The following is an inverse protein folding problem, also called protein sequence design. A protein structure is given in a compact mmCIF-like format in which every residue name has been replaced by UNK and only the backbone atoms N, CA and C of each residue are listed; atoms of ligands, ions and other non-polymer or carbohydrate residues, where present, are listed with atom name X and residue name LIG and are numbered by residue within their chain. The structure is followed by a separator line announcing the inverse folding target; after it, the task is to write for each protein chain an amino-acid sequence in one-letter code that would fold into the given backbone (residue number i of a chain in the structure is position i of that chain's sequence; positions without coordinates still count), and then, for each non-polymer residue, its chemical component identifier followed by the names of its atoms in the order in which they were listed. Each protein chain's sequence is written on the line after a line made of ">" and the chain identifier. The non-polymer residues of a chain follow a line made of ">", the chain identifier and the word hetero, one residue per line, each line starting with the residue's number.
data_IF_537301752114
#
_entry.id   IF_537301752114
#
_cell.length_a   1.000
_cell.length_b   1.000
_cell.length_c   1.000
_cell.angle_alpha   90.00
_cell.angle_beta   90.00
_cell.angle_gamma   90.00
#
_symmetry.space_group_name_H-M   'P 1'
#
loop_
_entity.id
_entity.type
_entity.pdbx_description
1 polymer ?
#
# COMPACT_ATOMS: atom_id res chain seq x y z
N UNK A 1 -30.90 -50.14 5.32
CA UNK A 1 -29.23 -48.86 4.89
C UNK A 1 -29.60 -48.00 4.95
N UNK A 2 -29.21 -46.83 6.05
CA UNK A 2 -29.19 -45.77 6.24
C UNK A 2 -28.02 -45.18 6.18
N UNK A 3 -27.40 -44.16 6.03
CA UNK A 3 -26.37 -43.70 5.81
C UNK A 3 -26.15 -42.77 6.71
N UNK A 4 -24.57 -43.40 7.26
CA UNK A 4 -23.91 -42.32 8.44
C UNK A 4 -24.05 -40.50 7.89
N UNK A 5 -24.65 -40.00 8.60
CA UNK A 5 -24.31 -38.40 8.34
C UNK A 5 -22.82 -37.85 8.74
N UNK A 6 -22.53 -37.22 7.62
CA UNK A 6 -20.83 -36.44 7.66
C UNK A 6 -21.20 -35.55 8.49
N UNK A 7 -20.14 -36.02 9.79
CA UNK A 7 -20.09 -34.35 10.87
C UNK A 7 -18.89 -33.76 10.16
N UNK A 8 -20.15 -32.28 9.94
CA UNK A 8 -19.61 -31.24 9.19
C UNK A 8 -18.66 -30.24 10.78
N UNK A 9 -17.59 -30.37 10.85
CA UNK A 9 -16.95 -29.72 12.05
C UNK A 9 -16.63 -28.43 11.65
N UNK A 10 -17.44 -27.65 12.06
CA UNK A 10 -17.30 -25.90 12.08
C UNK A 10 -16.02 -25.38 12.79
N UNK A 11 -14.49 -25.16 12.14
CA UNK A 11 -13.81 -24.45 12.35
C UNK A 11 -14.44 -23.09 13.51
N UNK A 12 -14.50 -23.03 14.53
CA UNK A 12 -14.53 -21.61 15.35
C UNK A 12 -13.53 -20.87 15.49
N UNK A 13 -13.55 -19.93 14.96
CA UNK A 13 -12.41 -18.43 15.46
C UNK A 13 -12.88 -18.17 16.85
N UNK A 14 -12.03 -18.56 17.16
CA UNK A 14 -11.40 -17.93 18.67
C UNK A 14 -11.25 -16.24 18.75
N UNK A 15 -12.00 -15.75 18.65
CA UNK A 15 -11.89 -13.99 19.32
C UNK A 15 -11.73 -14.26 20.31
N UNK A 16 -10.40 -14.04 21.34
CA UNK A 16 -10.16 -14.02 22.98
C UNK A 16 -10.68 -12.02 23.00
N UNK A 17 -11.54 -12.25 23.52
CA UNK A 17 -11.74 -11.02 24.15
C UNK A 17 -11.59 -10.90 25.51
N UNK A 18 -9.92 -10.49 26.24
CA UNK A 18 -9.96 -10.53 27.58
C UNK A 18 -10.12 -9.44 27.90
N UNK A 19 -11.24 -8.90 28.41
CA UNK A 19 -11.29 -7.61 29.38
C UNK A 19 -11.21 -8.36 30.68
N UNK A 20 -9.99 -7.58 31.30
CA UNK A 20 -9.99 -8.06 32.70
C UNK A 20 -9.55 -9.16 33.27
N UNK A 21 -8.10 -9.73 32.96
CA UNK A 21 -7.57 -10.51 33.76
C UNK A 21 -5.88 -10.30 34.18
N UNK A 22 -5.77 -10.07 35.49
CA UNK A 22 -4.22 -9.78 36.02
C UNK A 22 -3.80 -10.85 35.75
N UNK A 23 -2.76 -10.81 34.56
CA UNK A 23 -2.28 -12.56 34.41
C UNK A 23 -1.12 -11.96 35.29
N UNK A 24 -0.94 -12.38 36.63
CA UNK A 24 0.71 -12.76 37.21
C UNK A 24 0.92 -14.20 36.80
N UNK A 25 2.30 -13.84 36.23
CA UNK A 25 2.80 -15.14 36.34
C UNK A 25 2.64 -16.07 34.84
N UNK A 26 3.53 -15.50 34.08
CA UNK A 26 4.23 -16.41 32.68
C UNK A 26 6.05 -16.58 33.07
N UNK A 27 6.00 -17.55 33.41
CA UNK A 27 7.65 -18.32 32.96
C UNK A 27 7.10 -19.37 32.17
N UNK A 28 7.72 -19.02 30.99
CA UNK A 28 7.58 -19.76 29.83
C UNK A 28 6.79 -20.39 28.57
N UNK A 29 5.51 -19.67 28.77
CA UNK A 29 4.58 -19.98 27.89
C UNK A 29 4.87 -19.07 26.58
N UNK A 30 5.14 -19.45 25.90
CA UNK A 30 5.76 -18.77 24.03
C UNK A 30 4.15 -18.24 23.84
N UNK A 31 3.73 -16.97 22.85
CA UNK A 31 2.21 -17.23 22.09
C UNK A 31 2.78 -16.65 21.16
N UNK A 32 2.04 -17.15 19.79
CA UNK A 32 2.05 -17.77 18.51
C UNK A 32 0.78 -17.08 17.72
N UNK A 33 1.47 -15.96 17.30
CA UNK A 33 -0.29 -15.43 16.18
C UNK A 33 0.14 -15.97 14.62
N UNK A 34 -0.64 -16.62 14.71
CA UNK A 34 -0.58 -17.47 13.43
C UNK A 34 -0.84 -16.45 11.92
N UNK A 35 -0.60 -16.63 11.06
CA UNK A 35 -0.96 -16.24 9.61
C UNK A 35 -0.99 -17.27 8.91
N UNK A 36 -2.11 -17.21 7.47
CA UNK A 36 -1.96 -17.73 6.48
C UNK A 36 -3.11 -17.10 5.65
N UNK A 37 -2.80 -17.75 4.12
CA UNK A 37 -3.69 -17.00 3.17
C UNK A 37 -4.92 -16.96 3.09
N UNK A 38 -5.75 -17.20 4.32
CA UNK A 38 -7.02 -16.92 4.33
C UNK A 38 -7.36 -15.76 5.67
N UNK A 39 -6.36 -15.65 6.46
CA UNK A 39 -6.03 -14.62 7.56
C UNK A 39 -5.31 -14.21 8.46
N UNK A 40 -5.13 -13.68 9.48
CA UNK A 40 -3.94 -13.37 10.09
C UNK A 40 -4.53 -13.03 11.44
N UNK A 41 -3.87 -13.85 12.72
CA UNK A 41 -4.30 -13.85 14.25
C UNK A 41 -3.68 -12.16 14.79
N UNK A 42 -4.32 -11.67 15.84
CA UNK A 42 -3.98 -10.27 16.73
C UNK A 42 -3.90 -10.15 17.46
N UNK A 43 -3.14 -9.93 18.35
CA UNK A 43 -2.84 -9.42 19.84
C UNK A 43 -2.61 -8.21 20.02
N UNK A 44 -3.38 -7.39 20.53
CA UNK A 44 -3.46 -5.95 21.06
C UNK A 44 -3.38 -6.13 22.87
N UNK A 45 -2.26 -5.47 23.10
CA UNK A 45 -2.01 -5.69 24.60
C UNK A 45 -1.64 -4.36 25.24
N UNK A 46 -2.38 -4.52 26.41
CA UNK A 46 -2.52 -2.87 27.58
C UNK A 46 -0.85 -3.01 27.68
N UNK A 47 -1.14 -1.72 28.89
CA UNK A 47 0.43 -1.13 29.34
C UNK A 47 1.21 -2.09 30.17
N UNK A 48 0.11 -3.03 30.95
CA UNK A 48 0.57 -3.95 31.71
C UNK A 48 1.35 -5.14 32.07
N UNK A 49 1.78 -5.37 30.63
CA UNK A 49 3.03 -6.64 30.28
C UNK A 49 3.63 -6.58 29.24
N UNK A 50 4.55 -5.70 29.72
CA UNK A 50 5.95 -5.47 29.02
C UNK A 50 7.04 -6.59 29.30
N UNK A 51 7.29 -7.26 27.98
CA UNK A 51 8.09 -8.81 28.22
C UNK A 51 7.79 -10.15 27.12
N UNK A 52 5.90 -9.56 27.26
CA UNK A 52 5.72 -11.05 26.65
C UNK A 52 6.53 -11.85 25.13
N UNK A 53 7.35 -12.60 25.48
CA UNK A 53 7.57 -13.14 24.45
C UNK A 53 6.83 -13.83 23.37
N UNK A 54 6.93 -13.48 22.05
CA UNK A 54 5.95 -13.77 20.80
C UNK A 54 6.47 -14.22 19.87
N UNK A 55 5.93 -15.35 19.16
CA UNK A 55 6.38 -15.92 18.00
C UNK A 55 4.82 -15.00 16.80
N UNK A 56 5.34 -14.43 15.76
CA UNK A 56 4.60 -13.35 14.91
C UNK A 56 4.70 -14.18 13.81
N UNK A 57 3.74 -14.53 13.01
CA UNK A 57 3.55 -15.41 11.40
C UNK A 57 2.76 -14.52 10.70
N UNK A 58 3.51 -14.10 9.70
CA UNK A 58 3.17 -12.74 8.73
C UNK A 58 2.97 -13.74 7.11
N UNK A 59 1.39 -13.66 6.66
CA UNK A 59 1.59 -14.52 5.45
C UNK A 59 2.13 -13.53 4.37
N UNK A 60 3.47 -14.46 3.08
CA UNK A 60 3.43 -13.86 2.15
C UNK A 60 3.37 -14.45 1.19
N UNK A 61 1.61 -14.35 -0.04
CA UNK A 61 1.40 -14.51 -1.02
C UNK A 61 1.74 -14.89 -1.99
N UNK A 62 3.21 -14.35 -2.47
CA UNK A 62 4.19 -15.03 -3.33
C UNK A 62 6.00 -15.05 -3.30
N UNK A 63 6.31 -16.10 -4.25
CA UNK A 63 7.43 -15.88 -4.16
C UNK A 63 8.58 -14.50 -4.57
N UNK A 64 7.87 -13.17 -5.03
CA UNK A 64 8.14 -12.47 -5.67
C UNK A 64 8.52 -11.30 -4.40
N UNK A 65 9.47 -10.25 -4.38
CA UNK A 65 9.77 -9.47 -3.35
C UNK A 65 8.27 -8.54 -2.72
N UNK A 66 8.92 -8.70 -1.60
CA UNK A 66 7.82 -7.79 -0.65
C UNK A 66 8.21 -7.05 0.68
N UNK A 67 7.85 -6.09 0.95
CA UNK A 67 8.49 -5.21 2.19
C UNK A 67 7.64 -6.05 3.55
N UNK A 68 8.46 -6.18 4.39
CA UNK A 68 8.16 -6.59 5.60
C UNK A 68 8.55 -6.08 6.93
N UNK A 69 8.28 -5.85 7.89
CA UNK A 69 8.89 -5.13 9.13
C UNK A 69 8.71 -5.76 10.48
N UNK A 70 8.76 -5.99 11.54
CA UNK A 70 9.52 -7.15 12.05
C UNK A 70 8.39 -6.44 13.62
N UNK A 71 7.25 -7.06 13.76
CA UNK A 71 6.40 -6.74 14.35
C UNK A 71 6.55 -7.17 16.33
N UNK A 72 7.86 -7.62 16.55
CA UNK A 72 8.62 -7.90 17.69
C UNK A 72 10.44 -7.76 17.76
N UNK A 73 10.26 -7.16 18.72
CA UNK A 73 11.98 -6.26 19.28
C UNK A 73 12.54 -7.63 19.42
N UNK A 74 13.64 -7.61 18.83
CA UNK A 74 15.09 -8.47 19.24
C UNK A 74 15.15 -9.58 18.51
N UNK A 75 14.66 -9.39 17.34
CA UNK A 75 14.45 -11.00 16.07
C UNK A 75 16.20 -10.24 15.90
N UNK A 76 17.11 -11.30 15.86
CA UNK A 76 18.40 -11.08 15.50
C UNK A 76 18.16 -11.90 13.72
N UNK A 77 18.71 -10.70 12.73
CA UNK A 77 18.86 -11.18 11.51
C UNK A 77 19.37 -12.41 10.56
N UNK A 78 20.36 -13.25 11.39
CA UNK A 78 20.87 -14.43 10.82
C UNK A 78 20.06 -15.32 11.42
N UNK A 79 19.28 -15.15 12.40
CA UNK A 79 18.08 -16.20 12.85
C UNK A 79 16.93 -15.98 11.80
N UNK A 80 16.63 -14.60 11.44
CA UNK A 80 15.57 -14.30 10.53
C UNK A 80 15.71 -15.31 9.21
N UNK A 81 16.98 -14.95 8.50
CA UNK A 81 17.34 -15.93 7.16
C UNK A 81 17.07 -16.97 7.37
N UNK A 82 17.83 -17.46 8.26
CA UNK A 82 17.75 -18.95 8.41
C UNK A 82 16.43 -19.98 8.59
N UNK A 83 15.58 -19.07 9.13
CA UNK A 83 14.27 -19.70 9.30
C UNK A 83 13.16 -19.08 8.88
N UNK A 84 13.36 -18.30 7.66
CA UNK A 84 12.60 -18.26 6.73
C UNK A 84 12.33 -18.11 5.68
N UNK A 85 13.42 -19.10 4.66
CA UNK A 85 13.77 -19.47 3.33
C UNK A 85 13.44 -18.16 2.36
N UNK A 86 14.89 -17.56 2.76
CA UNK A 86 15.33 -16.41 2.29
C UNK A 86 15.96 -16.66 1.36
N UNK A 87 15.78 -16.40 -0.07
CA UNK A 87 16.67 -16.90 -1.56
C UNK A 87 18.33 -16.49 -0.73
N UNK A 88 18.50 -17.66 -1.10
CA UNK A 88 20.47 -17.35 -1.26
C UNK A 88 20.86 -16.97 -2.59
N UNK A 89 21.80 -15.78 -2.54
CA UNK A 89 22.51 -15.97 -4.27
C UNK A 89 23.41 -16.15 -4.15
N UNK A 90 24.34 -17.37 -4.14
CA UNK A 90 25.19 -17.76 -4.06
C UNK A 90 26.37 -17.42 -4.60
N UNK A 91 26.08 -16.95 -5.93
CA UNK A 91 27.04 -15.86 -6.79
C UNK A 91 27.02 -14.76 -6.28
N UNK A 92 26.54 -14.08 -5.60
CA UNK A 92 27.21 -12.81 -4.80
C UNK A 92 27.31 -12.61 -3.44
N UNK A 93 27.06 -14.05 -2.84
CA UNK A 93 27.51 -14.34 -1.13
C UNK A 93 26.36 -13.58 -0.35
N UNK A 94 24.88 -13.42 -0.99
CA UNK A 94 24.14 -12.16 -0.33
C UNK A 94 22.72 -13.38 -0.46
N UNK A 95 22.14 -12.83 0.86
CA UNK A 95 20.30 -13.31 0.39
C UNK A 95 19.52 -11.88 0.35
N UNK A 96 17.97 -12.70 -0.07
CA UNK A 96 17.56 -11.38 -0.50
C UNK A 96 16.38 -11.01 0.35
N UNK A 97 17.74 -10.58 1.19
CA UNK A 97 17.09 -9.21 2.33
C UNK A 97 17.68 -8.17 2.35
N UNK A 98 16.69 -7.17 2.24
CA UNK A 98 17.52 -5.49 2.21
C UNK A 98 16.63 -4.52 2.38
N UNK A 99 17.58 -3.72 3.36
CA UNK A 99 16.98 -3.06 3.93
C UNK A 99 16.70 -1.53 2.81
N UNK A 100 15.81 -0.84 2.73
CA UNK A 100 16.39 0.88 1.92
C UNK A 100 17.57 1.21 2.52
N UNK A 101 18.70 1.57 1.41
CA UNK A 101 19.50 2.37 1.47
C UNK A 101 18.89 3.66 1.11
N UNK A 102 18.39 4.55 2.16
CA UNK A 102 18.05 6.07 2.12
C UNK A 102 19.07 6.94 1.23
N UNK A 103 20.24 6.64 0.86
CA UNK A 103 21.05 7.93 0.51
C UNK A 103 21.39 7.66 -0.82
N UNK A 104 21.13 6.03 -1.33
CA UNK A 104 21.46 5.56 -2.81
C UNK A 104 20.13 5.59 -3.07
N UNK A 105 19.39 5.31 -2.80
CA UNK A 105 17.53 5.16 -2.83
C UNK A 105 17.46 3.52 -3.29
N UNK A 106 18.14 2.66 -2.97
CA UNK A 106 18.45 1.49 -3.37
C UNK A 106 18.44 0.04 -2.25
N UNK A 107 18.10 -0.87 -2.71
CA UNK A 107 18.11 -2.17 -1.90
C UNK A 107 19.39 -2.60 -1.56
N UNK A 108 19.83 -2.62 -0.14
CA UNK A 108 20.93 -2.95 0.45
C UNK A 108 21.10 -4.51 0.58
N UNK A 109 21.75 -5.46 -0.22
CA UNK A 109 21.54 -6.93 -0.20
C UNK A 109 22.21 -7.45 1.05
N UNK A 110 21.84 -7.77 2.35
CA UNK A 110 22.68 -8.53 3.73
C UNK A 110 23.23 -9.11 2.86
N UNK A 111 24.62 -9.05 3.63
CA UNK A 111 25.61 -9.92 3.55
C UNK A 111 25.92 -10.96 4.73
N UNK A 112 26.53 -12.13 4.67
CA UNK A 112 26.21 -13.37 5.72
C UNK A 112 27.59 -12.63 6.76
N UNK A 113 28.00 -11.53 6.82
CA UNK A 113 29.47 -11.37 7.46
C UNK A 113 29.15 -11.20 8.59
N UNK A 114 28.84 -11.88 10.27
CA UNK A 114 29.01 -11.95 11.16
C UNK A 114 27.64 -11.34 12.45
N UNK A 115 27.01 -10.73 11.34
CA UNK A 115 25.51 -9.99 11.77
C UNK A 115 24.36 -10.37 12.78
N UNK A 116 24.97 -10.64 14.23
CA UNK A 116 24.46 -10.89 15.23
C UNK A 116 23.37 -9.47 15.56
N UNK A 117 23.15 -8.28 14.70
CA UNK A 117 22.15 -7.23 14.57
C UNK A 117 20.80 -7.75 14.73
N UNK A 118 20.00 -7.12 15.48
CA UNK A 118 18.86 -7.26 15.83
C UNK A 118 17.87 -6.82 14.63
N UNK A 119 16.73 -7.31 13.68
CA UNK A 119 16.06 -6.24 13.08
C UNK A 119 15.14 -5.16 14.01
N UNK A 120 15.31 -3.91 13.28
CA UNK A 120 14.78 -2.82 14.00
C UNK A 120 13.22 -2.80 13.89
N UNK A 121 12.77 -3.04 14.61
CA UNK A 121 11.34 -2.85 15.01
C UNK A 121 10.81 -1.65 14.14
N UNK A 122 9.94 -1.80 13.25
CA UNK A 122 8.95 -0.90 12.40
C UNK A 122 9.83 -0.22 11.23
N UNK A 123 11.17 -0.98 10.79
CA UNK A 123 12.10 -0.51 9.80
C UNK A 123 11.19 -1.58 8.78
N UNK A 124 11.53 -1.61 7.58
CA UNK A 124 11.03 -1.57 6.41
C UNK A 124 12.39 -2.42 5.57
N UNK A 125 11.89 -4.19 5.73
CA UNK A 125 13.05 -4.71 4.68
C UNK A 125 12.36 -5.13 3.21
N UNK A 126 12.94 -5.40 2.68
CA UNK A 126 12.67 -6.43 1.24
C UNK A 126 13.08 -7.08 1.23
N UNK A 127 12.29 -8.08 0.92
CA UNK A 127 12.49 -9.59 1.20
C UNK A 127 12.00 -10.66 0.04
N UNK A 128 12.95 -11.80 -0.82
CA UNK A 128 12.12 -12.73 -1.37
C UNK A 128 12.54 -14.30 -0.78
N UNK A 129 11.73 -14.80 -0.46
CA UNK A 129 11.43 -16.07 -0.63
C UNK A 129 11.22 -17.14 -1.23
N UNK A 130 12.02 -18.38 -1.15
CA UNK A 130 12.05 -19.57 -2.22
C UNK A 130 10.74 -20.06 -2.36
N UNK A 131 9.39 -20.02 -1.84
CA UNK A 131 8.56 -19.98 -1.80
C UNK A 131 7.14 -19.17 -0.88
N UNK A 132 5.98 -19.29 -1.59
CA UNK A 132 5.20 -18.60 -0.76
C UNK A 132 4.79 -19.17 0.54
N UNK A 133 4.33 -18.32 1.47
CA UNK A 133 4.14 -18.80 2.94
C UNK A 133 4.48 -17.86 4.24
N UNK A 134 4.54 -18.47 5.20
CA UNK A 134 4.61 -17.21 6.42
C UNK A 134 5.70 -17.03 6.68
N UNK A 135 6.56 -15.47 6.84
CA UNK A 135 7.75 -15.30 7.74
C UNK A 135 7.32 -15.14 9.22
N UNK A 136 8.25 -15.71 9.86
CA UNK A 136 8.44 -16.00 11.58
C UNK A 136 9.08 -14.70 11.82
N UNK A 137 8.23 -13.63 12.69
CA UNK A 137 9.34 -12.50 14.13
C UNK A 137 9.10 -13.14 14.99
N UNK A 138 10.17 -13.60 15.80
CA UNK A 138 10.37 -14.68 17.07
C UNK A 138 10.96 -12.93 17.91
N UNK A 139 10.86 -12.44 19.42
CA UNK A 139 10.79 -11.34 20.11
C UNK A 139 10.04 -11.15 21.07
N UNK A 140 10.08 -9.80 21.83
CA UNK A 140 9.34 -9.28 22.95
C UNK A 140 8.31 -8.41 21.96
N UNK A 141 6.99 -8.66 22.26
CA UNK A 141 5.64 -7.65 22.12
C UNK A 141 6.05 -6.30 22.66
N UNK A 142 5.64 -5.54 21.54
CA UNK A 142 5.87 -4.10 21.56
C UNK A 142 4.55 -3.43 22.16
N UNK A 143 4.34 -2.92 23.31
CA UNK A 143 2.84 -2.27 24.00
C UNK A 143 2.94 -0.83 23.87
N UNK A 144 3.92 -0.34 23.47
CA UNK A 144 4.27 1.20 23.83
C UNK A 144 4.26 1.89 22.53
N UNK A 145 4.33 2.86 22.13
CA UNK A 145 4.33 4.10 21.14
C UNK A 145 6.04 3.50 20.50
N UNK A 146 6.10 3.86 19.30
CA UNK A 146 7.35 3.10 18.75
C UNK A 146 7.61 4.44 17.84
N UNK A 147 9.28 4.58 17.68
CA UNK A 147 9.29 5.91 17.05
C UNK A 147 10.38 5.63 16.30
N UNK A 148 9.91 5.66 15.13
CA UNK A 148 11.58 4.82 13.77
C UNK A 148 11.98 6.49 13.13
N UNK A 149 13.04 6.19 13.01
CA UNK A 149 13.89 7.52 12.04
C UNK A 149 13.55 7.94 10.85
N UNK A 150 13.55 8.75 10.21
CA UNK A 150 13.42 8.81 8.71
C UNK A 150 14.27 9.93 8.18
N UNK A 151 14.74 9.81 7.10
CA UNK A 151 15.72 10.61 6.31
C UNK A 151 15.53 11.08 5.05
N UNK A 152 15.99 12.86 4.81
CA UNK A 152 15.80 12.94 3.81
C UNK A 152 16.83 12.93 3.39
N UNK A 153 17.74 11.43 3.15
CA UNK A 153 18.49 12.07 1.94
C UNK A 153 18.37 12.05 0.57
N UNK A 154 19.19 12.29 -0.42
CA UNK A 154 19.01 12.34 -2.05
C UNK A 154 16.85 12.50 -1.85
N UNK A 155 16.29 11.15 -2.20
CA UNK A 155 14.93 11.33 -2.95
C UNK A 155 14.26 11.44 -1.45
N UNK A 156 14.75 10.89 -0.46
CA UNK A 156 13.87 10.46 1.05
C UNK A 156 12.83 9.67 1.29
N UNK A 157 12.91 8.68 0.39
CA UNK A 157 12.10 7.89 0.70
C UNK A 157 12.70 6.37 1.54
N UNK A 158 11.69 6.31 2.30
CA UNK A 158 12.10 5.43 3.59
C UNK A 158 11.18 4.71 3.70
N UNK A 159 11.61 3.02 3.86
CA UNK A 159 10.76 1.99 4.18
C UNK A 159 10.47 1.47 6.10
N UNK A 160 9.30 1.50 6.01
CA UNK A 160 8.62 1.63 7.18
C UNK A 160 7.96 0.07 7.44
N UNK A 161 7.39 -0.04 8.41
CA UNK A 161 6.54 -1.04 8.67
C UNK A 161 5.70 -1.39 9.87
N UNK A 162 4.27 -2.03 9.85
CA UNK A 162 3.85 -2.33 10.89
C UNK A 162 4.48 -2.47 12.45
N UNK A 163 4.82 -2.05 13.54
CA UNK A 163 5.44 -2.49 14.49
C UNK A 163 4.97 -3.90 15.79
N UNK A 164 3.66 -3.42 15.66
CA UNK A 164 2.71 -4.26 16.11
C UNK A 164 1.92 -5.49 15.67
N UNK A 165 1.80 -6.34 16.72
CA UNK A 165 1.10 -7.87 16.54
C UNK A 165 -0.37 -8.13 16.11
N UNK A 166 -0.82 -6.37 15.71
CA UNK A 166 -2.68 -6.73 15.24
C UNK A 166 -2.06 -5.41 13.94
N UNK A 167 -3.39 -5.06 13.11
CA UNK A 167 -2.97 -4.64 12.17
C UNK A 167 -3.02 -2.75 12.47
N UNK A 168 -2.18 -2.57 11.65
CA UNK A 168 -2.24 -0.67 11.78
C UNK A 168 -3.18 0.04 11.18
N UNK A 169 -3.97 0.72 11.86
CA UNK A 169 -4.87 1.93 11.28
C UNK A 169 -3.65 2.97 10.55
N UNK A 170 -3.81 3.44 9.11
CA UNK A 170 -3.80 4.20 8.39
C UNK A 170 -4.97 5.50 8.43
N UNK A 171 -5.46 5.38 8.46
CA UNK A 171 -6.32 6.83 7.77
C UNK A 171 -7.28 7.07 9.46
N UNK A 172 -7.84 8.39 9.16
CA UNK A 172 -8.59 8.53 10.44
C UNK A 172 -7.75 9.59 11.39
N UNK A 173 -8.42 9.95 12.20
CA UNK A 173 -7.94 10.76 13.08
C UNK A 173 -6.85 10.15 14.30
N UNK A 174 -6.67 9.00 14.61
CA UNK A 174 -5.79 8.10 14.83
C UNK A 174 -5.06 7.09 14.27
N UNK A 175 -5.31 7.62 13.13
CA UNK A 175 -4.26 6.76 12.23
C UNK A 175 -2.98 6.97 11.67
N UNK A 176 -2.16 6.14 11.21
CA UNK A 176 -0.55 6.40 10.66
C UNK A 176 -0.54 7.96 9.96
N UNK A 177 -1.46 7.96 8.96
CA UNK A 177 -1.29 9.29 7.97
C UNK A 177 -1.66 10.63 8.93
N UNK A 178 -2.21 10.68 10.04
CA UNK A 178 -3.26 11.85 10.44
C UNK A 178 -1.63 12.12 11.58
N UNK A 179 -1.16 11.21 12.63
CA UNK A 179 0.08 11.07 13.62
C UNK A 179 1.05 11.91 12.55
N UNK A 180 1.41 11.15 11.71
CA UNK A 180 3.04 11.75 11.02
C UNK A 180 2.80 12.14 9.58
N UNK A 181 1.86 13.57 9.64
CA UNK A 181 1.52 14.43 8.69
C UNK A 181 2.90 15.31 8.15
N UNK A 182 3.02 15.88 9.49
CA UNK A 182 4.25 16.93 9.50
C UNK A 182 5.79 16.44 9.28
N UNK A 183 6.18 14.95 9.43
CA UNK A 183 6.90 14.46 8.94
C UNK A 183 7.10 14.15 7.60
N UNK A 184 5.72 14.05 6.96
CA UNK A 184 5.95 13.97 5.30
C UNK A 184 5.55 15.04 4.53
N UNK A 185 6.39 14.16 3.21
CA UNK A 185 6.25 15.35 2.16
C UNK A 185 4.83 15.68 1.58
N UNK A 186 4.24 17.07 1.93
CA UNK A 186 3.01 17.36 1.72
C UNK A 186 2.96 16.62 0.23
N UNK A 187 3.76 16.51 -0.69
CA UNK A 187 3.31 16.32 -2.01
C UNK A 187 3.57 14.74 -2.00
N UNK A 188 3.58 14.14 -1.11
CA UNK A 188 3.85 12.61 -1.35
C UNK A 188 3.32 11.88 0.17
N UNK A 189 2.33 12.63 0.53
CA UNK A 189 1.93 12.09 2.62
C UNK A 189 0.81 11.20 1.99
N UNK A 190 1.48 9.28 2.04
CA UNK A 190 0.54 8.90 1.62
C UNK A 190 1.72 6.80 2.14
N UNK A 191 1.17 6.42 2.22
CA UNK A 191 1.52 5.07 2.82
C UNK A 191 1.55 4.22 1.08
N UNK A 192 3.22 3.85 0.65
CA UNK A 192 3.36 3.35 -0.79
C UNK A 192 3.30 1.65 -0.44
N UNK A 193 2.58 1.38 -1.19
CA UNK A 193 2.63 -0.78 -1.26
C UNK A 193 3.15 -0.70 -2.49
N UNK A 194 3.74 -1.66 -2.74
CA UNK A 194 3.92 -2.39 -3.99
C UNK A 194 2.77 -3.62 -4.75
N UNK A 195 2.04 -2.99 -5.45
CA UNK A 195 1.19 -4.03 -5.89
C UNK A 195 1.88 -5.06 -6.99
N UNK A 196 2.22 -6.49 -7.16
CA UNK A 196 2.54 -7.40 -8.28
C UNK A 196 1.59 -7.35 -9.13
N UNK A 197 0.43 -7.27 -8.88
CA UNK A 197 -0.42 -7.31 -9.95
C UNK A 197 -0.77 -6.02 -10.98
N UNK A 198 -0.08 -5.30 -10.25
CA UNK A 198 -0.59 -3.80 -11.19
C UNK A 198 0.87 -3.11 -11.49
N UNK A 199 2.02 -4.51 -11.21
CA UNK A 199 3.63 -4.09 -11.47
C UNK A 199 3.87 -2.42 -11.01
N UNK A 200 3.39 -1.81 -9.72
CA UNK A 200 3.78 -0.40 -9.51
C UNK A 200 3.37 -0.42 -7.93
N UNK A 201 3.90 0.41 -6.95
CA UNK A 201 3.25 1.19 -5.99
C UNK A 201 1.87 1.33 -6.08
N UNK A 202 0.70 0.90 -4.51
CA UNK A 202 -0.27 1.88 -4.69
C UNK A 202 -0.34 2.55 -3.79
N UNK A 203 -1.08 3.62 -3.26
CA UNK A 203 -0.57 4.60 -2.37
C UNK A 203 -2.27 4.81 -1.83
N UNK A 204 -1.90 4.49 -0.40
CA UNK A 204 -3.70 4.66 0.84
C UNK A 204 -3.35 6.05 1.27
N UNK A 205 -4.10 6.95 0.50
CA UNK A 205 -4.45 8.00 1.14
C UNK A 205 -5.20 8.41 2.10
N UNK A 206 -5.66 9.42 2.74
CA UNK A 206 -7.15 9.74 3.57
C UNK A 206 -8.23 9.91 2.55
N UNK A 207 -7.77 10.14 1.26
CA UNK A 207 -9.15 9.59 0.06
C UNK A 207 -9.56 8.36 0.30
N UNK A 208 -11.01 7.96 0.35
CA UNK A 208 -11.61 6.35 0.66
C UNK A 208 -12.44 6.02 -0.34
N UNK A 209 -11.66 5.34 -1.54
CA UNK A 209 -12.28 4.59 -2.41
C UNK A 209 -12.12 3.23 -2.56
N UNK A 210 -12.65 2.28 -3.20
CA UNK A 210 -12.73 0.98 -3.00
C UNK A 210 -12.84 0.47 -4.13
N UNK A 211 -11.89 0.15 -5.06
CA UNK A 211 -11.60 -0.62 -6.73
C UNK A 211 -11.93 -2.35 -6.24
N UNK A 212 -13.15 -2.82 -6.85
CA UNK A 212 -12.58 -4.61 -6.81
C UNK A 212 -11.88 -4.88 -7.45
N UNK A 213 -11.20 -6.43 -7.14
CA UNK A 213 -10.32 -6.52 -7.43
C UNK A 213 -10.68 -7.27 -8.71
N UNK A 214 -9.85 -8.16 -10.08
CA UNK A 214 -8.36 -8.27 -9.82
C UNK A 214 -7.53 -6.67 -9.79
N UNK A 215 -6.41 -6.32 -9.15
CA UNK A 215 -6.01 -5.03 -9.31
C UNK A 215 -6.88 -3.76 -8.61
N UNK A 216 -7.51 -4.05 -7.35
CA UNK A 216 -7.89 -2.76 -6.54
C UNK A 216 -7.51 -2.90 -5.11
N UNK A 217 -7.89 -2.16 -4.76
CA UNK A 217 -7.60 -2.06 -2.81
C UNK A 217 -8.15 -2.95 -1.63
N UNK A 218 -9.42 -3.44 -2.90
CA UNK A 218 -10.05 -4.22 -1.87
C UNK A 218 -8.96 -5.75 -1.25
N UNK A 219 -7.77 -5.69 -2.16
CA UNK A 219 -6.38 -6.81 -2.01
C UNK A 219 -5.78 -6.31 -0.70
N UNK A 220 -5.78 -4.68 -0.23
CA UNK A 220 -5.67 -4.27 0.62
C UNK A 220 -6.28 -3.62 1.20
N UNK A 221 -7.48 -4.03 2.08
CA UNK A 221 -8.48 -2.89 3.30
C UNK A 221 -8.00 -1.65 3.39
N UNK A 222 -7.94 -0.46 3.03
CA UNK A 222 -7.69 0.69 2.64
C UNK A 222 -7.14 1.27 3.75
N UNK A 223 -7.75 0.52 5.14
CA UNK A 223 -7.77 1.38 6.75
C UNK A 223 -6.45 0.80 6.88
N UNK A 224 -5.96 -0.70 6.93
CA UNK A 224 -4.86 -1.64 7.78
C UNK A 224 -3.72 -1.44 6.87
N UNK A 225 -2.91 -2.28 7.43
CA UNK A 225 -1.53 -2.78 7.21
C UNK A 225 -1.77 -4.06 7.85
N UNK A 226 -1.22 -4.92 7.12
CA UNK A 226 -1.75 -6.42 8.29
C UNK A 226 -0.19 -6.68 9.06
N UNK A 227 -0.41 -7.77 9.85
CA UNK A 227 0.97 -7.96 11.05
C UNK A 227 2.08 -8.18 9.74
N UNK A 228 3.32 -7.53 10.17
CA UNK A 228 4.61 -7.83 9.73
C UNK A 228 4.80 -7.65 7.95
N UNK A 229 3.77 -6.54 7.82
CA UNK A 229 3.92 -6.11 6.47
C UNK A 229 4.93 -4.71 6.46
N UNK A 230 5.36 -4.17 6.02
CA UNK A 230 6.32 -3.09 5.32
C UNK A 230 5.53 -2.18 4.17
N UNK A 231 6.24 -0.70 4.59
CA UNK A 231 5.32 -0.16 3.37
C UNK A 231 6.84 1.09 3.35
N UNK A 232 6.75 2.71 1.94
CA UNK A 232 7.43 2.71 1.73
C UNK A 232 6.81 4.08 2.27
N UNK A 233 7.35 5.61 3.20
CA UNK A 233 7.00 6.87 2.95
C UNK A 233 8.25 7.50 2.51
N UNK A 234 7.33 9.72 1.84
CA UNK A 234 8.59 10.20 1.76
C UNK A 234 8.57 11.11 2.92
N UNK A 235 9.83 11.39 3.41
CA UNK A 235 10.18 12.28 4.26
C UNK A 235 10.20 13.64 3.99
N UNK A 236 10.06 14.61 4.87
CA UNK A 236 9.39 16.34 4.28
C UNK A 236 11.58 16.58 4.50
N UNK A 237 11.85 15.97 6.17
CA UNK A 237 12.85 16.35 6.75
C UNK A 237 14.00 15.25 7.22
N UNK A 238 14.95 15.29 8.19
CA UNK A 238 15.24 13.94 8.79
C UNK A 238 14.22 14.36 9.90
N UNK A 239 13.77 13.32 10.50
CA UNK A 239 13.01 12.67 11.40
C UNK A 239 12.59 11.48 11.98
N UNK A 240 10.85 11.30 12.51
CA UNK A 240 10.65 10.31 12.64
C UNK A 240 9.19 10.31 12.77
N UNK A 241 9.25 9.10 12.29
CA UNK A 241 7.30 8.61 12.43
C UNK A 241 6.61 7.84 13.63
N UNK A 242 6.08 8.04 13.86
CA UNK A 242 5.42 7.36 15.11
C UNK A 242 4.31 6.49 15.05
N UNK A 243 4.48 5.48 15.40
CA UNK A 243 3.27 4.33 15.58
C UNK A 243 3.02 4.42 16.96
N UNK A 244 1.49 4.88 17.29
CA UNK A 244 1.14 4.98 18.34
C UNK A 244 -0.03 3.83 19.05
N UNK A 245 -0.19 3.38 19.98
CA UNK A 245 -1.11 2.57 20.49
C UNK A 245 -2.50 2.85 19.62
N UNK A 246 -3.14 3.82 19.96
CA UNK A 246 -4.27 4.32 18.65
C UNK A 246 -4.64 3.25 17.63
N UNK A 247 -3.15 3.16 17.30
CA UNK A 247 -3.47 2.75 15.80
C UNK A 247 -3.53 0.83 15.57
N UNK A 248 -3.64 0.78 16.63
CA UNK A 248 -3.47 -0.80 16.67
C UNK A 248 -4.80 -1.47 16.81
N UNK A 249 -5.14 -2.48 15.76
CA UNK A 249 -6.74 -2.67 15.24
C UNK A 249 -7.11 -3.89 15.15
N UNK A 250 -7.70 -4.64 15.28
CA UNK A 250 -8.00 -6.32 15.04
C UNK A 250 -8.71 -6.08 12.80
N UNK A 251 -7.74 -6.82 12.45
CA UNK A 251 -7.91 -6.43 11.40
C UNK A 251 -9.34 -7.20 10.75
N UNK A 252 -10.77 -6.59 10.04
CA UNK A 252 -11.21 -6.90 9.86
C UNK A 252 -11.36 -8.23 8.54
N UNK A 253 -10.81 -9.13 8.66
CA UNK A 253 -11.23 -10.01 7.74
C UNK A 253 -12.58 -10.58 8.02
N UNK A 254 -13.41 -10.26 7.16
CA UNK A 254 -14.81 -10.81 6.78
C UNK A 254 -15.42 -9.60 6.42
N UNK A 255 -16.02 -10.19 5.21
CA UNK A 255 -17.01 -9.19 4.39
C UNK A 255 -18.41 -8.93 4.89
N UNK A 256 -18.41 -8.75 6.21
CA UNK A 256 -18.94 -8.14 7.36
C UNK A 256 -18.76 -7.01 8.03
N UNK A 257 -18.50 -6.48 7.68
CA UNK A 257 -18.69 -4.56 8.89
C UNK A 257 -20.30 -4.51 9.07
N UNK A 258 -20.87 -4.88 10.29
CA UNK A 258 -22.07 -4.53 10.49
C UNK A 258 -21.72 -2.94 11.46
N UNK A 259 -21.28 -1.94 10.97
CA UNK A 259 -21.14 -0.87 10.97
C UNK A 259 -20.75 0.20 9.63
N UNK A 260 -22.36 1.03 9.45
CA UNK A 260 -22.30 2.01 8.88
C UNK A 260 -21.72 3.00 7.73
N UNK A 261 -22.08 3.36 7.00
CA UNK A 261 -21.90 4.07 5.86
C UNK A 261 -20.55 4.98 5.45
N UNK A 262 -19.60 4.06 5.05
CA UNK A 262 -18.32 4.76 4.80
C UNK A 262 -18.88 5.28 3.47
N UNK A 263 -19.37 6.19 2.73
CA UNK A 263 -19.87 6.89 1.43
C UNK A 263 -18.68 6.64 0.69
N UNK A 264 -18.18 5.79 0.14
CA UNK A 264 -16.77 5.69 -0.71
C UNK A 264 -17.21 6.33 -1.89
N UNK A 265 -16.11 7.51 -2.07
CA UNK A 265 -15.83 8.35 -2.90
C UNK A 265 -15.87 7.74 -3.78
N UNK A 266 -16.40 8.78 -5.36
CA UNK A 266 -16.64 8.48 -6.15
C UNK A 266 -15.30 8.84 -7.27
N UNK A 267 -14.94 7.96 -7.74
CA UNK A 267 -13.54 7.68 -8.25
C UNK A 267 -13.30 6.80 -9.96
N UNK A 268 -12.18 7.23 -10.30
CA UNK A 268 -11.88 6.45 -11.47
C UNK A 268 -10.32 6.19 -11.30
N UNK A 269 -10.16 4.87 -12.01
CA UNK A 269 -8.70 4.66 -11.75
C UNK A 269 -8.28 5.06 -13.59
N UNK A 270 -7.28 5.03 -13.91
CA UNK A 270 -6.96 5.13 -15.14
C UNK A 270 -6.09 4.51 -15.66
N UNK A 271 -5.84 3.58 -16.80
CA UNK A 271 -4.92 2.21 -16.69
C UNK A 271 -4.12 2.67 -18.08
N UNK A 272 -3.15 2.53 -18.43
CA UNK A 272 -2.23 2.40 -19.77
C UNK A 272 -2.32 1.17 -19.61
N UNK A 273 -2.18 0.20 -20.83
CA UNK A 273 -1.08 -1.06 -20.94
C UNK A 273 -0.76 -0.70 -22.13
N UNK A 274 0.32 -1.62 -22.77
CA UNK A 274 1.35 -2.25 -23.72
C UNK A 274 1.06 -3.95 -23.18
N UNK A 275 1.87 -4.56 -24.31
CA UNK A 275 1.21 -6.22 -24.19
C UNK A 275 2.30 -6.81 -22.63
N UNK A 276 3.14 -6.05 -22.37
CA UNK A 276 3.97 -6.50 -21.20
C UNK A 276 3.98 -5.32 -19.69
N UNK A 277 3.48 -4.18 -19.72
CA UNK A 277 3.33 -3.16 -18.51
C UNK A 277 2.08 -2.50 -18.89
N UNK A 278 1.71 -2.01 -17.46
CA UNK A 278 0.94 -1.76 -17.07
C UNK A 278 1.33 -0.30 -16.17
N UNK A 279 0.42 0.77 -16.40
CA UNK A 279 0.65 2.01 -14.96
C UNK A 279 -0.74 2.18 -15.24
N UNK A 280 -0.89 3.13 -14.04
CA UNK A 280 -2.39 3.20 -13.50
C UNK A 280 -2.00 4.81 -13.10
N UNK A 281 -3.08 5.55 -12.57
CA UNK A 281 -3.15 7.04 -11.50
C UNK A 281 -4.46 6.51 -11.39
N UNK A 282 -4.80 7.82 -10.48
CA UNK A 282 -6.53 7.56 -9.48
C UNK A 282 -6.48 9.16 -9.53
N UNK A 283 -8.65 9.56 -9.88
CA UNK A 283 -8.47 10.55 -9.41
C UNK A 283 -10.19 10.15 -8.86
N UNK A 284 -9.95 10.85 -7.37
CA UNK A 284 -11.13 10.63 -7.31
C UNK A 284 -11.63 12.24 -6.76
N UNK A 285 -13.50 11.91 -6.33
CA UNK A 285 -13.90 13.52 -6.16
C UNK A 285 -14.81 13.27 -4.94
N UNK A 286 -14.57 14.85 -4.13
CA UNK A 286 -15.23 15.06 -2.69
C UNK A 286 -15.09 16.43 -2.73
N UNK A 287 -16.20 17.12 -2.22
CA UNK A 287 -16.29 18.39 -2.35
C UNK A 287 -15.92 19.08 -1.63
N UNK A 288 -15.16 18.81 -0.53
CA UNK A 288 -14.29 19.50 0.73
C UNK A 288 -12.60 19.21 0.03
N UNK A 289 -12.50 18.60 -1.54
CA UNK A 289 -10.96 18.79 -1.85
C UNK A 289 -11.31 20.16 -2.99
N UNK A 290 -9.56 20.56 -3.40
CA UNK A 290 -9.45 21.76 -4.03
C UNK A 290 -8.90 21.37 -5.13
N UNK A 291 -8.50 22.49 -6.13
CA UNK A 291 -7.93 22.29 -7.71
C UNK A 291 -6.56 22.31 -7.70
N UNK A 292 -5.51 22.65 -5.85
CA UNK A 292 -4.63 22.73 -5.61
C UNK A 292 -4.31 21.59 -5.08
N UNK A 293 -3.03 21.30 -4.43
CA UNK A 293 -2.58 20.11 -3.44
C UNK A 293 -3.11 19.85 -2.30
N UNK A 294 -3.64 19.30 -1.73
CA UNK A 294 -4.57 18.69 -0.84
C UNK A 294 -3.61 17.86 -0.12
N UNK A 295 -2.91 17.97 0.67
CA UNK A 295 -1.90 17.12 1.52
C UNK A 295 -3.03 15.64 2.75
N UNK A 296 -2.38 14.48 2.09
CA UNK A 296 -2.63 13.66 2.59
C UNK A 296 -3.66 12.48 2.42
N UNK A 297 -4.53 13.45 1.21
CA UNK A 297 -5.54 13.55 0.27
C UNK A 297 -5.03 12.86 -1.33
N UNK A 298 -4.06 14.17 -1.64
CA UNK A 298 -3.35 13.57 -3.10
C UNK A 298 -1.94 12.93 -2.83
N UNK A 299 -1.64 12.63 -3.82
CA UNK A 299 -0.10 11.49 -3.49
C UNK A 299 0.63 11.46 -5.08
N UNK A 300 1.52 11.79 -4.71
CA UNK A 300 2.87 11.97 -5.66
C UNK A 300 2.92 10.20 -5.87
N UNK A 301 3.26 10.60 -7.39
CA UNK A 301 3.66 8.61 -7.90
C UNK A 301 5.41 8.56 -7.36
N UNK A 302 5.29 7.48 -7.01
CA UNK A 302 6.84 6.61 -6.98
C UNK A 302 7.19 6.21 -8.22
N UNK A 303 8.10 6.68 -9.00
CA UNK A 303 8.45 6.00 -10.23
C UNK A 303 9.36 5.11 -10.16
N UNK A 304 9.09 4.33 -9.10
CA UNK A 304 10.35 2.91 -9.35
C UNK A 304 9.78 1.99 -10.50
N UNK A 305 9.15 2.10 -11.20
CA UNK A 305 8.05 0.92 -11.91
C UNK A 305 9.28 0.41 -13.80
N UNK A 306 8.44 -0.22 -13.63
CA UNK A 306 9.33 -0.92 -14.95
C UNK A 306 9.55 -0.32 -16.30
N UNK A 307 9.35 0.93 -16.38
CA UNK A 307 9.85 1.69 -17.31
C UNK A 307 8.58 2.41 -18.07
N UNK A 308 7.10 2.55 -17.54
CA UNK A 308 6.18 3.34 -17.94
C UNK A 308 5.21 3.66 -16.45
N UNK A 309 4.80 5.14 -16.78
CA UNK A 309 4.57 5.82 -15.76
C UNK A 309 3.10 6.75 -16.37
N UNK A 310 2.44 6.73 -16.18
CA UNK A 310 0.75 7.23 -16.06
C UNK A 310 0.38 7.62 -14.92
N UNK A 311 0.47 9.09 -14.82
CA UNK A 311 0.49 10.21 -13.90
C UNK A 311 -0.88 10.94 -14.20
N UNK A 312 -1.23 12.03 -13.43
CA UNK A 312 -1.98 13.41 -13.26
C UNK A 312 -0.92 14.75 -12.83
N UNK A 313 -1.49 15.31 -13.40
CA UNK A 313 -0.92 16.62 -12.77
C UNK A 313 -2.00 17.59 -12.14
N UNK A 314 -1.81 18.16 -10.78
CA UNK A 314 -2.94 19.31 -10.52
C UNK A 314 -3.53 20.08 -11.32
N UNK A 315 -4.70 20.72 -11.38
CA UNK A 315 -5.03 22.00 -12.01
C UNK A 315 -4.27 23.08 -12.00
N UNK A 316 -3.65 23.48 -10.68
CA UNK A 316 -2.77 24.66 -10.35
C UNK A 316 -1.36 23.28 -10.03
N UNK A 317 -0.42 23.21 -11.60
CA UNK A 317 0.29 22.84 -11.48
C UNK A 317 1.27 23.00 -10.40
N UNK A 318 2.20 22.01 -9.48
CA UNK A 318 3.24 22.13 -8.50
C UNK A 318 4.37 21.48 -9.04
N UNK A 319 4.41 20.82 -10.36
CA UNK A 319 5.63 20.46 -10.86
C UNK A 319 5.64 18.79 -10.37
N UNK A 320 4.54 18.28 -9.81
CA UNK A 320 4.32 16.98 -9.12
C UNK A 320 3.85 16.05 -9.74
N UNK A 321 3.91 15.06 -10.19
CA UNK A 321 3.00 13.69 -11.01
C UNK A 321 2.57 12.93 -9.67
N UNK A 322 0.77 12.85 -9.57
CA UNK A 322 0.46 12.09 -9.08
C UNK A 322 0.11 10.95 -9.16
N UNK A 323 -0.05 9.94 -8.35
CA UNK A 323 -0.86 8.53 -8.11
C UNK A 323 -2.05 8.56 -7.80
N UNK A 324 -2.50 9.23 -6.98
CA UNK A 324 -3.32 9.90 -6.54
C UNK A 324 -4.14 11.11 -6.71
N UNK A 325 -5.03 11.93 -7.24
CA UNK A 325 -5.73 12.89 -6.86
C UNK A 325 -6.39 12.89 -6.68
N UNK A 326 -6.93 14.19 -5.85
CA UNK A 326 -8.57 14.01 -5.26
C UNK A 326 -9.16 15.93 -5.89
N UNK A 327 -10.18 15.64 -6.30
CA UNK A 327 -10.76 17.08 -7.00
C UNK A 327 -12.09 17.54 -6.55
N UNK A 328 -12.60 18.54 -6.31
CA UNK A 328 -13.82 19.07 -5.84
C UNK A 328 -14.64 18.07 -6.66
N UNK A 329 -15.99 17.40 -6.28
CA UNK A 329 -17.15 16.70 -7.06
C UNK A 329 -17.55 17.63 -7.77
N UNK A 330 -18.15 18.84 -7.24
CA UNK A 330 -18.76 19.98 -7.68
C UNK A 330 -17.61 20.89 -9.27
N UNK A 331 -18.66 21.01 -9.59
CA UNK A 331 -18.28 21.52 -11.70
C UNK A 331 -16.85 20.41 -12.00
N UNK A 332 -17.03 19.16 -11.66
CA UNK A 332 -16.61 18.51 -12.33
C UNK A 332 -16.42 18.64 -14.45
N UNK A 333 -17.25 18.53 -14.58
CA UNK A 333 -17.59 19.18 -16.11
C UNK A 333 -16.58 19.73 -16.56
N UNK A 334 -16.44 21.02 -16.00
CA UNK A 334 -15.02 22.18 -16.30
C UNK A 334 -13.31 21.59 -16.69
N UNK A 335 -13.42 20.66 -15.35
CA UNK A 335 -12.05 19.72 -15.87
C UNK A 335 -11.35 19.43 -16.67
N UNK A 336 -10.11 20.05 -16.97
CA UNK A 336 -9.43 19.13 -17.76
C UNK A 336 -7.78 18.95 -17.16
N UNK A 337 -8.17 17.67 -16.97
CA UNK A 337 -6.92 17.03 -15.80
C UNK A 337 -5.89 16.48 -16.98
N UNK A 338 -4.62 16.96 -16.88
CA UNK A 338 -3.75 16.46 -17.15
C UNK A 338 -3.30 15.52 -17.14
N UNK A 339 -3.40 14.47 -18.07
CA UNK A 339 -3.03 13.11 -18.24
C UNK A 339 -1.55 13.19 -18.70
N UNK A 340 -0.48 12.58 -17.47
CA UNK A 340 1.15 12.23 -18.41
C UNK A 340 1.43 11.20 -17.89
N UNK A 341 2.60 10.72 -19.47
CA UNK A 341 2.95 9.64 -19.60
C UNK A 341 4.18 9.77 -19.86
N UNK A 342 5.13 9.02 -18.81
CA UNK A 342 6.78 8.94 -19.29
C UNK A 342 6.51 7.30 -20.06
N UNK A 343 7.07 7.31 -21.15
CA UNK A 343 7.10 5.36 -21.96
C UNK A 343 8.39 5.59 -23.09
N UNK A 344 9.98 5.50 -22.52
CA UNK A 344 10.50 6.00 -23.35
C UNK A 344 10.77 4.71 -24.73
N UNK A 345 10.21 3.51 -24.04
CA UNK A 345 10.16 2.70 -25.41
C UNK A 345 9.25 3.09 -26.47
N UNK A 346 7.99 3.93 -26.31
CA UNK A 346 7.20 4.30 -27.29
C UNK A 346 6.45 2.80 -27.70
N UNK A 347 5.82 3.67 -28.46
CA UNK A 347 4.99 2.14 -29.59
C UNK A 347 3.48 2.05 -28.82
N UNK A 348 2.64 0.98 -29.45
CA UNK A 348 1.41 0.82 -29.23
C UNK A 348 0.69 0.55 -27.78
N UNK A 349 0.14 1.60 -27.27
CA UNK A 349 -0.41 1.63 -25.97
C UNK A 349 -2.49 1.67 -25.99
N UNK A 350 -2.61 1.26 -24.96
CA UNK A 350 -4.28 1.38 -25.02
C UNK A 350 -4.54 1.99 -23.20
N UNK A 351 -5.67 3.06 -23.41
CA UNK A 351 -6.17 3.34 -21.94
C UNK A 351 -7.89 3.02 -22.15
N UNK A 352 -8.00 2.81 -20.79
CA UNK A 352 -8.80 2.43 -20.33
C UNK A 352 -9.40 2.87 -18.88
N UNK A 353 -10.59 2.96 -18.25
CA UNK A 353 -11.01 3.68 -16.74
C UNK A 353 -11.53 2.46 -16.17
N UNK A 354 -11.46 2.36 -15.15
CA UNK A 354 -12.56 1.59 -13.82
C UNK A 354 -13.09 2.76 -12.92
N UNK A 355 -14.13 2.48 -12.57
CA UNK A 355 -14.91 3.57 -11.83
C UNK A 355 -15.85 2.88 -10.67
N UNK A 356 -15.66 3.86 -9.55
CA UNK A 356 -16.39 3.48 -8.39
C UNK A 356 -17.30 4.51 -7.81
N UNK A 357 -18.47 4.15 -7.09
CA UNK A 357 -19.55 4.92 -6.88
C UNK A 357 -19.93 6.68 -7.55
N UNK A 358 -19.47 6.36 -9.18
CA UNK A 358 -20.20 7.49 -9.57
C UNK A 358 -21.53 8.09 -9.61
N UNK A 359 -21.49 9.72 -9.56
CA UNK A 359 -22.65 9.83 -9.84
C UNK A 359 -23.52 9.54 -11.05
N UNK A 360 -24.52 9.47 -10.90
CA UNK A 360 -25.63 8.27 -12.31
C UNK A 360 -25.27 9.73 -13.66
N UNK A 361 -25.25 8.90 -14.60
CA UNK A 361 -24.61 9.39 -15.98
C UNK A 361 -22.88 10.15 -16.16
N UNK A 362 -22.63 10.23 -15.39
CA UNK A 362 -20.90 10.78 -15.30
C UNK A 362 -20.11 9.93 -15.87
N UNK A 363 -19.38 10.57 -16.85
CA UNK A 363 -18.49 9.47 -18.07
C UNK A 363 -17.37 9.84 -17.98
N UNK A 364 -16.18 9.15 -18.24
CA UNK A 364 -15.09 9.84 -18.71
C UNK A 364 -14.26 9.56 -20.01
N UNK A 365 -13.64 10.42 -20.65
CA UNK A 365 -12.86 10.62 -22.40
C UNK A 365 -11.60 11.10 -21.69
N UNK A 366 -10.64 10.03 -22.90
CA UNK A 366 -9.65 10.37 -22.98
C UNK A 366 -9.54 11.64 -24.06
N UNK A 367 -8.79 13.30 -23.86
CA UNK A 367 -8.65 13.73 -25.47
C UNK A 367 -7.42 13.79 -25.32
N UNK A 368 -7.16 13.29 -26.75
CA UNK A 368 -5.35 13.42 -27.56
C UNK A 368 -5.68 14.90 -28.51
N UNK A 369 -5.05 15.55 -27.64
CA UNK A 369 -4.46 17.19 -28.16
C UNK A 369 -3.65 16.87 -29.51
N UNK A 370 -2.70 15.50 -29.67
CA UNK A 370 -1.84 15.51 -31.19
C UNK A 370 -2.94 15.03 -32.45
N UNK A 371 -3.64 14.16 -31.61
CA UNK A 371 -4.81 13.67 -32.90
C UNK A 371 -6.18 14.09 -33.18
N UNK A 372 -6.56 15.11 -31.81
CA UNK A 372 -7.45 15.56 -31.98
C UNK A 372 -8.70 14.41 -31.57
N UNK A 373 -8.59 13.41 -30.68
CA UNK A 373 -9.39 12.51 -30.82
C UNK A 373 -10.09 12.83 -29.69
N UNK A 374 -11.27 12.20 -29.15
CA UNK A 374 -11.76 12.38 -28.07
C UNK A 374 -12.71 11.19 -27.62
N UNK A 375 -12.13 10.21 -26.83
CA UNK A 375 -12.56 9.02 -26.65
C UNK A 375 -13.08 8.51 -24.87
N UNK A 376 -14.20 7.68 -25.44
CA UNK A 376 -14.87 7.18 -24.03
C UNK A 376 -13.60 6.71 -23.67
N UNK A 377 -13.81 6.01 -21.90
CA UNK A 377 -12.64 5.20 -21.58
C UNK A 377 -13.15 4.40 -20.68
N UNK A 378 -14.19 4.43 -19.90
CA UNK A 378 -14.77 3.73 -18.36
C UNK A 378 -15.65 2.77 -19.14
N UNK A 379 -15.93 2.27 -20.13
CA UNK A 379 -16.88 0.90 -20.55
C UNK A 379 -16.14 -0.34 -20.76
N UNK A 380 -16.45 -1.42 -20.88
CA UNK A 380 -15.55 -2.62 -21.03
C UNK A 380 -15.43 -2.38 -22.74
N UNK A 381 -16.19 -1.88 -23.48
CA UNK A 381 -16.38 -1.95 -24.73
C UNK A 381 -15.58 -1.10 -25.68
N UNK A 382 -15.34 -0.17 -24.52
CA UNK A 382 -14.40 1.47 -24.88
C UNK A 382 -12.83 1.54 -24.08
N UNK A 383 -12.40 2.58 -24.69
CA UNK A 383 -10.80 2.56 -24.41
C UNK A 383 -10.03 3.45 -25.63
N UNK A 384 -8.99 3.65 -25.45
CA UNK A 384 -8.32 4.72 -26.53
C UNK A 384 -7.27 4.15 -26.88
N UNK A 385 -6.42 3.64 -28.52
CA UNK A 385 -5.59 2.85 -28.58
C UNK A 385 -4.77 3.95 -29.54
N UNK A 386 -3.49 4.22 -28.86
CA UNK A 386 -2.62 5.23 -29.37
C UNK A 386 -0.71 4.52 -29.64
N UNK A 387 -0.41 4.90 -30.78
CA UNK A 387 1.30 3.98 -30.92
C UNK A 387 1.44 6.05 -30.69
N UNK A 388 2.90 5.82 -30.09
CA UNK A 388 3.60 6.60 -29.21
C UNK A 388 4.88 6.53 -29.73
N UNK A 389 5.75 7.82 -30.12
CA UNK A 389 7.34 7.79 -30.52
C UNK A 389 7.79 7.25 -29.27
N UNK A 390 9.06 7.08 -29.73
CA UNK A 390 9.92 6.29 -28.99
C UNK A 390 10.43 8.01 -28.22
N UNK A 391 10.94 7.31 -26.74
CA UNK A 391 11.36 8.75 -25.72
C UNK A 391 10.19 9.26 -25.30
N UNK A 392 8.85 9.11 -25.65
CA UNK A 392 7.47 9.73 -25.11
C UNK A 392 7.65 9.89 -23.57
N UNK A 393 7.46 11.09 -23.47
CA UNK A 393 7.22 11.67 -22.30
C UNK A 393 6.88 12.81 -21.59
N UNK A 394 6.14 12.90 -20.24
CA UNK A 394 5.48 14.30 -20.10
C UNK A 394 3.66 14.43 -20.46
N UNK A 395 3.80 15.42 -19.89
CA UNK A 395 2.71 15.68 -19.92
C UNK A 395 1.71 16.96 -21.30
N UNK A 396 0.96 17.42 -21.58
CA UNK A 396 0.30 18.45 -22.60
C UNK A 396 0.00 17.31 -23.82
N UNK A 397 -0.19 16.59 -24.02
CA UNK A 397 -0.90 15.97 -24.83
C UNK A 397 -1.96 15.07 -24.56
N UNK A 398 -2.37 14.36 -23.26
CA UNK A 398 -3.39 13.46 -22.89
C UNK A 398 -4.25 14.60 -21.79
N UNK A 399 -5.62 14.22 -21.95
CA UNK A 399 -6.64 15.18 -20.83
C UNK A 399 -7.25 13.88 -20.50
N UNK A 400 -8.00 14.15 -19.38
CA UNK A 400 -9.04 13.34 -18.62
C UNK A 400 -10.45 14.37 -18.73
N UNK A 401 -11.37 13.66 -18.76
CA UNK A 401 -12.79 15.08 -18.79
C UNK A 401 -13.64 13.74 -18.09
N UNK A 402 -14.12 14.36 -16.98
CA UNK A 402 -15.39 14.29 -17.18
C UNK A 402 -16.70 14.73 -17.38
N UNK A 403 -18.01 13.58 -18.04
CA UNK A 403 -18.94 14.68 -18.73
C UNK A 403 -20.09 13.86 -17.84
N UNK A 404 -21.03 14.51 -18.47
CA UNK A 404 -22.94 13.99 -18.10
C UNK A 404 -23.25 13.68 -19.45
N UNK A 405 -23.61 12.24 -19.29
CA UNK A 405 -23.95 11.52 -20.33
C UNK A 405 -25.20 12.34 -21.14
N UNK A 406 -24.83 12.45 -22.40
CA UNK A 406 -26.47 13.43 -23.54
C UNK A 406 -25.89 15.04 -23.45
N UNK A 407 -24.62 15.48 -22.96
CA UNK A 407 -23.98 17.00 -23.32
C UNK A 407 -23.17 16.60 -24.56
N UNK A 408 -23.92 17.32 -25.53
CA UNK A 408 -22.85 17.15 -26.71
C UNK A 408 -21.97 18.87 -26.96
#
# INVERSE_FOLDING_TARGET
>A
MEKPMEKVTKKYILVILLMGIVVQGWSQGKVIIQSDATGTGSLIVGTQSSGLNVVVNGFIPSSNWHIISPSATGQPLGTFVSSNGIVNNATFGNYDLSPLDEASNNWTPFTQSSNNSSMVVGKGYAIRKTATGAVTFSGTINTGTVAVPITKSNLGWNAVGNPYTSALKIKGADGFLTKNQSAMDPSFSGVYIWSQSLGQYVVITQAGYAFPAPGGETELNESDIAVGQGFVVKAIANGTVTFDNLMQEHSSISGISYLSDSSSWPAVRITVTDDKKKSSTVVAFNNEMTKNLDPAYDAGMFKMNDGMDLYTQLLDDNGVDFAVQCLPLKDYQSYRIPLGLDYPEGGLVRFTAETVDLPEGMEFYIEDKTTGVLSRIDSDKTGYSVTLPDKFKGTGRFYLLARQKGFR
#
